data_IF_488036923031
#
_entry.id   IF_488036923031
#
_cell.length_a   1.000
_cell.length_b   1.000
_cell.length_c   1.000
_cell.angle_alpha   90.00
_cell.angle_beta   90.00
_cell.angle_gamma   90.00
#
_symmetry.space_group_name_H-M   'P 1'
#
loop_
_entity.id
_entity.type
_entity.pdbx_description
1 polymer ?
#
# COMPACT_ATOMS: atom_id res chain seq x y z
N UNK A 1 0.89 -15.03 -7.09
CA UNK A 1 -0.18 -14.72 -8.30
C UNK A 1 0.13 -16.69 -9.14
N UNK A 2 0.88 -17.26 -9.18
CA UNK A 2 0.93 -18.65 -9.50
C UNK A 2 0.31 -19.78 -8.37
N UNK A 3 -0.12 -19.38 -7.41
CA UNK A 3 -0.71 -20.09 -6.30
C UNK A 3 0.30 -21.32 -5.79
N UNK A 4 1.19 -20.92 -6.02
CA UNK A 4 2.31 -21.80 -4.52
C UNK A 4 1.92 -21.28 -2.99
N UNK A 5 1.31 -20.31 -2.98
CA UNK A 5 0.94 -20.12 -1.48
C UNK A 5 -0.74 -19.78 -1.21
N UNK A 6 -1.17 -20.05 -0.05
CA UNK A 6 -2.61 -20.01 -0.05
C UNK A 6 -3.16 -19.12 0.88
N UNK A 7 -2.20 -18.14 2.01
CA UNK A 7 -2.28 -17.57 2.60
C UNK A 7 -1.07 -16.21 3.18
N UNK A 8 -1.16 -15.00 3.17
CA UNK A 8 -0.12 -14.24 3.43
C UNK A 8 -0.28 -13.01 4.27
N UNK A 9 0.18 -12.60 5.21
CA UNK A 9 -0.05 -11.09 5.60
C UNK A 9 0.96 -10.61 4.32
N UNK A 10 0.36 -9.65 3.98
CA UNK A 10 0.73 -8.76 3.31
C UNK A 10 -0.22 -7.12 2.72
N UNK A 11 0.31 -6.25 1.87
CA UNK A 11 0.02 -5.22 1.64
C UNK A 11 -0.96 -5.11 0.75
N UNK A 12 -2.39 -4.16 0.84
CA UNK A 12 -3.45 -4.53 -0.03
C UNK A 12 -3.52 -4.23 -1.35
N UNK A 13 -2.52 -3.35 -2.09
CA UNK A 13 -2.32 -3.52 -3.53
C UNK A 13 -1.12 -4.28 -3.82
N UNK A 14 -0.78 -4.65 -3.43
CA UNK A 14 -0.15 -6.31 -3.54
C UNK A 14 -0.43 -7.42 -3.34
N UNK A 15 -1.50 -7.54 -3.00
CA UNK A 15 -2.40 -8.83 -2.84
C UNK A 15 -3.18 -8.47 -4.32
N UNK A 16 -3.72 -7.19 -4.29
CA UNK A 16 -4.53 -6.71 -5.54
C UNK A 16 -3.83 -6.97 -6.80
N UNK A 17 -2.52 -7.15 -6.71
CA UNK A 17 -2.07 -6.71 -7.97
C UNK A 17 -1.60 -8.63 -8.22
N UNK A 18 -1.36 -9.41 -7.23
CA UNK A 18 -1.37 -10.31 -7.28
C UNK A 18 -2.49 -10.89 -7.83
N UNK A 19 -4.20 -10.81 -7.65
CA UNK A 19 -5.16 -11.37 -8.24
C UNK A 19 -5.31 -11.06 -9.67
N UNK A 20 -5.04 -9.48 -9.84
CA UNK A 20 -4.89 -9.02 -11.51
C UNK A 20 -4.35 -9.83 -12.33
N UNK A 21 -2.69 -10.06 -12.08
CA UNK A 21 -1.87 -10.67 -12.64
C UNK A 21 -2.64 -12.11 -12.58
N UNK A 22 -3.08 -12.69 -11.77
CA UNK A 22 -3.94 -14.09 -12.10
C UNK A 22 -5.20 -14.56 -13.08
N UNK A 23 -5.53 -13.26 -12.97
CA UNK A 23 -6.17 -12.95 -13.76
C UNK A 23 -6.21 -12.63 -15.54
N UNK A 24 -5.22 -12.08 -15.52
CA UNK A 24 -4.61 -11.79 -16.82
C UNK A 24 -3.86 -12.83 -17.41
N UNK A 25 -3.22 -13.51 -17.00
CA UNK A 25 -2.43 -14.86 -16.97
C UNK A 25 -3.74 -15.72 -17.38
N UNK A 26 -5.24 -15.88 -17.12
CA UNK A 26 -6.45 -17.11 -17.17
C UNK A 26 -6.20 -18.11 -16.31
N UNK A 27 -5.17 -17.82 -15.21
CA UNK A 27 -4.94 -19.09 -14.61
C UNK A 27 -6.51 -19.22 -13.57
N UNK A 28 -6.56 -20.35 -12.71
CA UNK A 28 -8.14 -20.78 -12.36
C UNK A 28 -7.68 -19.83 -10.64
N UNK A 29 -6.53 -19.13 -10.53
CA UNK A 29 -6.06 -18.96 -9.28
C UNK A 29 -7.21 -17.54 -8.73
N UNK A 30 -7.71 -17.71 -7.66
CA UNK A 30 -8.62 -16.60 -6.91
C UNK A 30 -7.77 -16.18 -5.94
N UNK A 31 -7.76 -14.91 -5.66
CA UNK A 31 -6.99 -14.28 -4.55
C UNK A 31 -7.88 -12.90 -4.15
N UNK A 32 -8.14 -13.05 -2.54
CA UNK A 32 -8.62 -11.74 -2.09
C UNK A 32 -8.10 -11.19 -1.20
N UNK A 33 -8.38 -10.03 -0.85
CA UNK A 33 -7.62 -9.15 0.29
C UNK A 33 -8.88 -8.93 1.27
N UNK A 34 -8.43 -9.46 2.36
CA UNK A 34 -9.23 -8.98 3.66
C UNK A 34 -9.06 -8.47 4.77
N UNK A 35 -9.64 -7.05 5.09
CA UNK A 35 -9.02 -6.74 6.91
C UNK A 35 -9.70 -7.55 7.70
N UNK A 36 -9.13 -7.36 8.66
CA UNK A 36 -9.31 -8.25 9.92
C UNK A 36 -10.40 -7.56 10.70
N UNK A 37 -11.38 -8.16 11.28
CA UNK A 37 -12.19 -7.65 12.02
C UNK A 37 -11.81 -6.69 13.40
N UNK A 38 -10.43 -7.00 13.84
CA UNK A 38 -9.71 -6.55 14.79
C UNK A 38 -9.36 -5.48 14.34
N UNK A 39 -9.15 -5.18 13.16
CA UNK A 39 -8.17 -3.95 12.50
C UNK A 39 -7.39 -4.54 11.63
N UNK A 40 -6.89 -3.32 11.04
CA UNK A 40 -5.23 -3.73 10.14
C UNK A 40 -4.35 -2.17 10.68
N UNK A 41 -3.32 -2.15 10.28
CA UNK A 41 -2.37 -1.12 10.24
C UNK A 41 -2.66 -0.86 8.80
N UNK A 42 -2.92 0.45 8.95
CA UNK A 42 -2.87 1.95 7.40
C UNK A 42 -1.24 2.00 7.53
N UNK A 43 -0.60 2.31 6.51
CA UNK A 43 0.36 2.63 5.92
C UNK A 43 0.30 3.71 5.19
N UNK A 44 1.00 5.16 5.44
CA UNK A 44 1.12 5.94 3.91
C UNK A 44 2.40 6.12 4.11
N UNK A 45 2.93 6.31 2.49
CA UNK A 45 3.77 6.19 2.13
C UNK A 45 4.14 7.51 1.63
N UNK A 46 5.20 8.26 2.11
CA UNK A 46 5.53 10.15 1.42
C UNK A 46 6.88 9.69 1.02
N UNK A 47 6.76 10.98 0.22
CA UNK A 47 7.90 11.29 -0.67
C UNK A 47 8.73 12.38 0.43
N UNK A 48 10.14 11.85 1.07
CA UNK A 48 10.97 13.24 1.19
C UNK A 48 12.24 13.69 0.66
N UNK A 49 12.55 15.05 0.51
CA UNK A 49 13.50 15.41 -0.19
C UNK A 49 14.75 15.31 0.84
N UNK A 50 15.63 14.79 0.78
CA UNK A 50 16.98 14.13 2.27
C UNK A 50 17.25 15.66 1.95
N UNK A 51 17.96 16.09 3.30
CA UNK A 51 18.43 17.39 3.67
C UNK A 51 19.85 17.58 2.92
N UNK A 52 20.63 16.83 2.63
CA UNK A 52 22.08 16.79 1.73
C UNK A 52 21.31 16.25 0.39
N UNK A 53 20.74 16.11 -0.36
CA UNK A 53 20.05 15.55 -1.76
C UNK A 53 20.94 16.92 -2.56
N UNK A 54 21.78 16.12 -3.74
CA UNK A 54 22.68 16.90 -4.68
C UNK A 54 21.85 17.67 -5.68
N UNK A 55 20.72 17.43 -6.31
CA UNK A 55 19.53 18.24 -6.60
C UNK A 55 17.93 18.27 -6.29
N UNK A 56 18.00 19.18 -5.05
CA UNK A 56 16.93 19.42 -4.29
C UNK A 56 15.54 20.03 -5.00
N UNK A 57 15.98 20.92 -5.80
CA UNK A 57 15.04 21.33 -6.92
C UNK A 57 14.39 20.50 -8.45
N UNK A 58 14.77 19.32 -8.61
CA UNK A 58 14.83 18.22 -9.04
C UNK A 58 13.36 17.12 -8.58
N UNK A 59 13.88 17.07 -7.16
CA UNK A 59 13.11 16.32 -6.39
C UNK A 59 11.49 16.79 -6.32
N UNK A 60 11.75 18.59 -5.70
CA UNK A 60 10.53 19.12 -6.53
C UNK A 60 9.73 19.43 -7.26
N UNK A 61 10.44 19.53 -8.50
CA UNK A 61 9.87 19.13 -9.63
C UNK A 61 9.35 17.70 -9.59
N UNK A 62 9.69 16.98 -9.13
CA UNK A 62 9.26 15.76 -9.70
C UNK A 62 7.78 15.26 -8.76
N UNK A 63 8.19 15.72 -7.26
CA UNK A 63 6.88 16.26 -6.52
C UNK A 63 5.42 16.60 -6.96
N UNK A 64 5.71 18.12 -7.41
CA UNK A 64 4.89 18.92 -8.45
C UNK A 64 3.98 17.67 -9.41
N UNK A 65 4.96 17.72 -9.97
CA UNK A 65 4.61 16.29 -11.46
C UNK A 65 3.80 15.47 -11.07
N UNK A 66 3.41 14.92 -9.75
CA UNK A 66 3.25 13.65 -9.01
C UNK A 66 2.01 13.98 -8.40
N UNK A 67 1.83 15.59 -7.96
CA UNK A 67 0.29 15.80 -7.41
C UNK A 67 -0.53 16.51 -8.75
N UNK A 68 0.05 16.27 -10.00
CA UNK A 68 -0.92 16.59 -10.58
C UNK A 68 -2.25 15.40 -11.00
N UNK A 69 -3.38 15.37 -10.69
CA UNK A 69 -4.78 14.63 -10.41
C UNK A 69 -4.33 13.49 -11.91
N UNK A 70 -4.43 14.06 -13.13
CA UNK A 70 -4.02 12.66 -14.35
C UNK A 70 -2.82 12.01 -13.71
N UNK A 71 -1.67 12.42 -13.59
CA UNK A 71 -0.15 12.05 -13.07
C UNK A 71 -0.62 10.66 -12.32
N UNK A 72 -1.26 11.38 -11.11
CA UNK A 72 -1.25 10.13 -10.04
C UNK A 72 -2.29 9.69 -10.02
N UNK A 73 -3.69 9.21 -10.78
CA UNK A 73 -5.03 8.74 -11.37
C UNK A 73 -4.14 7.62 -11.87
N UNK A 74 -2.84 7.75 -12.94
CA UNK A 74 -2.73 7.40 -14.02
C UNK A 74 -1.70 5.86 -13.14
N UNK A 75 -0.81 6.27 -12.29
CA UNK A 75 -0.16 5.58 -11.43
C UNK A 75 -1.06 4.92 -10.49
N UNK A 76 -2.03 5.32 -9.93
CA UNK A 76 -3.10 4.44 -9.18
C UNK A 76 -3.67 3.38 -9.97
N UNK A 77 -4.35 3.44 -11.14
CA UNK A 77 -4.32 2.67 -12.45
C UNK A 77 -3.24 1.57 -12.41
N UNK A 78 -2.37 1.62 -12.37
CA UNK A 78 -1.05 0.81 -12.72
C UNK A 78 -0.98 -0.17 -11.35
N UNK A 79 -1.08 0.18 -10.20
CA UNK A 79 -0.34 0.17 -8.90
C UNK A 79 -1.23 -0.85 -8.18
N UNK A 80 -2.48 0.01 -8.59
CA UNK A 80 -3.83 -0.52 -7.89
C UNK A 80 -3.42 0.26 -6.30
N UNK A 81 -3.37 1.02 -5.71
CA UNK A 81 -2.52 1.81 -4.12
C UNK A 81 -4.13 2.94 -4.65
N UNK A 82 -4.79 3.36 -3.55
CA UNK A 82 -5.62 4.13 -3.35
C UNK A 82 -4.13 5.97 -3.02
N UNK A 83 -4.57 7.02 -3.78
CA UNK A 83 -3.57 8.06 -3.90
C UNK A 83 -4.68 9.55 -3.14
N UNK A 84 -4.19 10.33 -2.31
CA UNK A 84 -4.31 11.35 -1.55
C UNK A 84 -4.93 12.49 -2.05
N UNK A 85 -4.74 12.77 -3.62
CA UNK A 85 -5.53 13.48 -4.33
C UNK A 85 -6.98 13.37 -4.37
N UNK A 86 -7.40 13.96 -4.28
CA UNK A 86 -9.04 14.41 -3.71
C UNK A 86 -9.76 14.41 -5.50
N UNK A 87 -8.93 15.77 -6.62
CA UNK A 87 -9.58 15.36 -7.79
C UNK A 87 -9.02 14.23 -8.65
N UNK A 88 -8.07 13.16 -7.97
CA UNK A 88 -7.58 12.36 -9.10
C UNK A 88 -8.47 11.27 -9.07
N UNK A 89 -9.33 10.94 -7.48
CA UNK A 89 -10.14 10.09 -7.92
C UNK A 89 -11.26 9.98 -8.78
N UNK A 90 -11.88 10.84 -9.21
CA UNK A 90 -12.61 11.02 -10.25
C UNK A 90 -11.71 10.51 -11.97
N UNK A 91 -10.52 10.73 -11.66
CA UNK A 91 -9.82 10.11 -12.91
C UNK A 91 -9.47 8.97 -12.71
N UNK A 92 -9.23 7.94 -11.99
CA UNK A 92 -9.17 6.77 -11.85
C UNK A 92 -10.28 5.57 -12.46
N UNK A 93 -9.62 4.73 -13.13
CA UNK A 93 -10.56 3.59 -13.46
C UNK A 93 -11.68 3.06 -12.74
N UNK A 94 -13.29 3.09 -13.13
CA UNK A 94 -13.93 2.91 -12.27
C UNK A 94 -13.93 1.21 -11.49
N UNK A 95 -13.09 0.26 -12.34
CA UNK A 95 -12.98 -1.13 -12.03
C UNK A 95 -11.68 -1.17 -10.91
N UNK A 96 -11.04 -0.04 -10.68
CA UNK A 96 -10.49 0.61 -9.00
C UNK A 96 -11.12 1.09 -8.50
N UNK A 97 -11.54 2.31 -8.94
CA UNK A 97 -12.24 3.47 -7.91
C UNK A 97 -12.93 3.10 -7.13
N UNK A 98 -13.68 1.73 -7.49
CA UNK A 98 -14.66 1.01 -7.21
C UNK A 98 -14.76 -0.29 -6.23
N UNK A 99 -13.57 -0.87 -6.21
CA UNK A 99 -12.61 -1.40 -5.75
C UNK A 99 -12.88 -1.39 -4.04
N UNK A 100 -13.81 -2.07 -3.19
CA UNK A 100 -13.71 -2.31 -2.02
C UNK A 100 -12.43 -2.59 -1.21
N UNK A 101 -11.47 -2.84 -1.93
CA UNK A 101 -9.98 -3.70 -1.50
C UNK A 101 -8.93 -3.14 -1.49
N UNK A 102 -9.34 -2.04 -2.82
CA UNK A 102 -8.35 -0.55 -3.11
C UNK A 102 -9.00 0.85 -1.90
N UNK A 103 -10.18 1.06 -2.70
CA UNK A 103 -10.68 2.48 -1.40
C UNK A 103 -11.89 1.30 -0.96
N UNK A 104 -11.55 1.50 0.73
CA UNK A 104 -12.10 0.66 1.82
C UNK A 104 -13.20 1.48 2.12
N UNK A 105 -14.39 0.73 2.29
CA UNK A 105 -15.04 1.23 2.94
C UNK A 105 -15.13 1.81 4.19
N UNK A 106 -16.05 3.21 4.82
CA UNK A 106 -15.52 4.16 5.60
C UNK A 106 -15.67 3.15 7.00
N UNK A 107 -16.68 2.02 6.68
CA UNK A 107 -16.67 0.79 8.43
C UNK A 107 -15.16 0.18 8.64
N UNK A 108 -14.99 0.25 7.68
CA UNK A 108 -13.14 -0.64 7.87
C UNK A 108 -12.32 0.45 8.00
N UNK A 109 -12.46 1.30 7.09
CA UNK A 109 -11.13 2.04 7.61
C UNK A 109 -10.88 2.56 9.07
N UNK A 110 -12.70 2.96 9.60
CA UNK A 110 -12.66 3.29 10.88
C UNK A 110 -12.08 1.78 11.86
N UNK A 111 -11.57 1.13 11.36
CA UNK A 111 -10.64 0.21 12.56
C UNK A 111 -9.38 -0.13 12.29
N UNK A 112 -8.68 1.00 11.04
CA UNK A 112 -7.52 0.96 10.88
C UNK A 112 -6.82 1.72 11.66
N UNK A 113 -5.49 1.56 12.22
CA UNK A 113 -4.73 2.19 13.39
C UNK A 113 -3.27 2.23 12.60
N UNK A 114 -2.48 3.22 13.29
CA UNK A 114 -1.10 3.69 12.20
C UNK A 114 -0.03 3.54 14.08
N UNK A 115 0.43 2.85 12.90
CA UNK A 115 2.75 2.74 13.92
C UNK A 115 2.84 4.05 13.93
N UNK A 116 2.67 4.26 15.47
CA UNK A 116 3.46 5.64 15.44
C UNK A 116 4.93 5.25 16.68
N UNK A 117 6.03 6.15 16.11
CA UNK A 117 6.96 6.53 16.90
C UNK A 117 7.09 5.80 18.37
N UNK A 118 8.05 4.92 18.69
CA UNK A 118 8.41 3.85 19.90
C UNK A 118 9.50 4.46 20.31
N UNK A 119 9.84 4.69 21.83
CA UNK A 119 10.49 5.08 22.66
C UNK A 119 12.04 3.95 21.93
N UNK A 120 13.25 4.74 21.97
CA UNK A 120 14.54 3.36 21.36
C UNK A 120 14.68 2.38 22.05
N UNK A 121 14.45 2.04 23.40
CA UNK A 121 14.20 0.68 24.35
C UNK A 121 13.06 0.09 23.42
N UNK A 122 12.06 -0.01 23.25
CA UNK A 122 10.90 -0.45 22.38
C UNK A 122 11.34 -1.33 21.64
N UNK A 123 11.52 -0.01 20.30
CA UNK A 123 12.29 -0.45 19.30
C UNK A 123 13.32 -1.81 19.22
N UNK A 124 14.22 -1.79 19.77
CA UNK A 124 15.68 -2.64 20.12
C UNK A 124 14.98 -3.79 20.74
N UNK A 125 13.47 -3.90 21.88
CA UNK A 125 12.85 -4.77 22.47
C UNK A 125 12.30 -5.59 20.64
N UNK A 126 11.38 -4.66 20.43
CA UNK A 126 11.00 -5.67 19.24
C UNK A 126 11.69 -6.24 18.09
N UNK A 127 12.74 -5.23 17.75
CA UNK A 127 14.11 -5.61 16.60
C UNK A 127 14.56 -7.05 17.06
N UNK A 128 15.18 -7.44 18.40
CA UNK A 128 15.28 -8.26 19.20
C UNK A 128 14.33 -9.66 19.41
N UNK A 129 13.28 -9.46 19.29
CA UNK A 129 11.79 -10.54 19.00
C UNK A 129 11.57 -10.98 17.52
N UNK A 130 11.97 -10.33 16.70
CA UNK A 130 11.73 -10.09 15.32
C UNK A 130 12.74 -11.42 14.94
N UNK A 131 14.28 -10.86 15.20
CA UNK A 131 15.03 -10.93 14.79
C UNK A 131 15.02 -12.70 15.51
N UNK A 132 15.17 -12.99 16.99
CA UNK A 132 14.38 -14.57 17.41
C UNK A 132 13.42 -15.05 16.13
N UNK A 133 12.36 -14.70 15.89
CA UNK A 133 11.13 -15.24 15.64
C UNK A 133 11.79 -15.78 13.83
N UNK A 134 12.13 -15.29 13.35
CA UNK A 134 12.84 -15.46 12.16
C UNK A 134 14.05 -16.10 11.73
N UNK A 135 15.17 -16.29 12.87
CA UNK A 135 15.98 -17.35 13.36
C UNK A 135 15.84 -18.95 13.40
N UNK A 136 14.43 -19.30 13.35
CA UNK A 136 14.05 -20.38 13.86
C UNK A 136 14.43 -20.89 15.10
N UNK A 137 14.90 -19.99 16.04
CA UNK A 137 14.79 -20.54 17.22
C UNK A 137 13.98 -20.26 18.16
#
# INVERSE_FOLDING_TARGET
AGGGLCVALGYSGDVIQARNRAREAGNKVRIAFHVPKEGAMMSVDMLGVPADAPHPQNALRFIDYLLRPAVIADITDAVWYPNPNLPATALVKPEIRDDPAVYLPEEIRRQLYVDLPAPAVYERARTRAWTRLKSGR
#
